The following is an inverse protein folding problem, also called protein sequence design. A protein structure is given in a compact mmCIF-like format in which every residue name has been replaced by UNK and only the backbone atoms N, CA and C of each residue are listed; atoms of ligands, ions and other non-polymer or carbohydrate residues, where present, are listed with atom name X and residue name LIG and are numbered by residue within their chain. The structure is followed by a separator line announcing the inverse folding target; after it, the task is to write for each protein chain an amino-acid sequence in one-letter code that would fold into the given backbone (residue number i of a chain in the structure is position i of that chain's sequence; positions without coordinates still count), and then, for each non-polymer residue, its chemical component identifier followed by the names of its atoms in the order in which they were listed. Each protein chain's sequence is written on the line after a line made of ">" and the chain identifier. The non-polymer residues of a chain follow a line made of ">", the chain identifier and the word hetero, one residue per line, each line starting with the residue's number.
data_IF_123213295763
#
_entry.id   IF_123213295763
#
_cell.length_a   1.000
_cell.length_b   1.000
_cell.length_c   1.000
_cell.angle_alpha   90.00
_cell.angle_beta   90.00
_cell.angle_gamma   90.00
#
_symmetry.space_group_name_H-M   'P 1'
#
loop_
_entity.id
_entity.type
_entity.pdbx_description
1 polymer ?
#
# COMPACT_ATOMS: atom_id res chain seq x y z
N UNK A 1 13.83 1.08 3.39
CA UNK A 1 12.84 0.42 3.84
C UNK A 1 12.17 1.34 4.76
N UNK A 2 10.60 1.72 5.13
CA UNK A 2 10.43 2.70 6.06
C UNK A 2 9.03 2.55 6.65
N UNK A 3 8.77 1.89 7.74
CA UNK A 3 7.39 1.44 8.60
C UNK A 3 7.40 -0.37 8.18
N UNK A 4 8.53 -0.99 8.74
CA UNK A 4 8.47 -2.52 8.23
C UNK A 4 8.49 -3.15 9.24
N UNK A 5 8.06 -4.33 9.76
CA UNK A 5 8.29 -5.45 10.79
C UNK A 5 9.20 -6.29 10.07
N UNK A 6 10.25 -6.54 9.95
CA UNK A 6 10.60 -7.59 9.54
C UNK A 6 11.43 -8.80 10.69
N UNK A 7 11.26 -9.82 11.49
CA UNK A 7 11.09 -10.62 12.35
C UNK A 7 11.23 -12.23 12.13
N UNK A 8 11.82 -13.18 12.57
CA UNK A 8 12.03 -14.10 12.71
C UNK A 8 12.50 -15.10 11.15
N UNK A 9 13.50 -14.19 10.55
CA UNK A 9 13.77 -14.76 8.80
C UNK A 9 15.36 -15.68 9.11
N UNK A 10 15.04 -16.97 8.89
CA UNK A 10 16.32 -17.59 8.92
C UNK A 10 16.81 -18.42 7.02
N UNK A 11 17.90 -18.33 7.88
CA UNK A 11 18.27 -18.69 6.15
C UNK A 11 19.48 -20.09 6.22
N UNK A 12 19.03 -21.19 5.64
CA UNK A 12 19.79 -22.45 5.68
C UNK A 12 21.56 -22.54 5.15
N UNK A 13 21.56 -21.41 4.58
CA UNK A 13 23.17 -20.93 4.19
C UNK A 13 23.97 -21.05 5.10
N UNK A 14 25.38 -21.13 4.93
CA UNK A 14 26.57 -21.07 5.61
C UNK A 14 26.73 -19.87 5.68
N UNK A 15 26.32 -18.77 5.39
CA UNK A 15 26.86 -17.17 5.54
C UNK A 15 24.77 -16.37 5.55
N UNK A 16 24.39 -17.09 6.61
CA UNK A 16 23.26 -16.02 6.25
C UNK A 16 23.21 -14.83 6.60
N UNK A 17 22.58 -13.90 6.00
CA UNK A 17 22.45 -12.72 5.75
C UNK A 17 20.99 -12.66 5.90
N UNK A 18 20.37 -11.73 6.84
CA UNK A 18 18.82 -10.48 6.46
C UNK A 18 18.75 -9.78 5.37
N UNK A 19 19.54 -9.00 5.13
CA UNK A 19 19.76 -8.00 3.71
C UNK A 19 21.18 -8.52 3.65
N UNK A 20 21.25 -8.37 2.10
CA UNK A 20 22.96 -8.59 1.48
C UNK A 20 22.76 -7.74 0.25
N UNK A 21 23.29 -6.29 0.56
CA UNK A 21 23.41 -5.15 -0.62
C UNK A 21 24.75 -4.98 -0.81
N UNK A 22 24.68 -4.48 -2.14
CA UNK A 22 26.20 -4.45 -3.60
C UNK A 22 25.85 -3.24 -3.67
N UNK A 23 26.92 -2.11 -3.59
CA UNK A 23 27.03 -0.93 -4.21
C UNK A 23 25.71 -0.30 -3.90
N UNK A 24 25.49 0.03 -2.80
CA UNK A 24 23.92 0.86 -2.48
C UNK A 24 24.15 1.44 -1.07
N UNK A 25 23.42 2.80 -0.78
CA UNK A 25 23.10 2.72 0.45
C UNK A 25 21.52 2.84 1.01
N UNK A 26 21.89 1.65 1.73
CA UNK A 26 20.31 1.56 2.09
C UNK A 26 20.01 2.56 3.48
N UNK A 27 19.00 2.99 3.28
CA UNK A 27 18.20 3.87 3.99
C UNK A 27 16.86 3.09 5.22
N UNK A 28 17.09 3.04 6.01
CA UNK A 28 15.83 2.22 6.99
C UNK A 28 15.59 3.23 8.02
N UNK A 29 14.39 3.41 8.15
CA UNK A 29 13.68 4.27 8.98
C UNK A 29 12.55 3.83 10.09
N UNK A 30 12.53 3.79 10.97
CA UNK A 30 10.91 3.78 11.76
C UNK A 30 10.37 2.38 11.71
N UNK A 31 11.49 1.29 11.66
CA UNK A 31 11.41 -0.36 10.92
C UNK A 31 11.97 -1.18 12.64
N UNK A 32 11.00 -2.20 12.72
CA UNK A 32 11.73 -3.61 13.60
C UNK A 32 12.41 -4.41 12.81
N UNK A 33 13.24 -4.49 13.51
CA UNK A 33 14.55 -5.58 12.58
C UNK A 33 14.79 -6.90 13.34
N UNK A 34 14.27 -7.59 13.87
CA UNK A 34 14.87 -8.84 15.34
C UNK A 34 14.78 -9.94 14.62
N UNK A 35 15.08 -10.92 15.51
CA UNK A 35 15.70 -12.00 15.32
C UNK A 35 15.67 -12.94 13.98
N UNK A 36 16.51 -12.30 13.11
CA UNK A 36 16.63 -12.72 11.97
C UNK A 36 18.34 -12.87 11.49
N UNK A 37 19.00 -13.43 12.49
CA UNK A 37 20.51 -13.38 12.29
C UNK A 37 21.20 -11.71 11.88
N UNK A 38 22.18 -11.96 11.59
CA UNK A 38 23.20 -11.29 11.10
C UNK A 38 22.71 -9.96 9.94
N UNK A 39 22.39 -8.94 9.75
CA UNK A 39 22.52 -7.80 8.68
C UNK A 39 23.56 -7.36 8.27
N UNK A 40 24.03 -7.65 7.35
CA UNK A 40 25.32 -7.43 6.17
C UNK A 40 25.58 -6.55 5.62
N UNK A 41 26.41 -5.81 5.60
CA UNK A 41 26.81 -4.57 4.53
C UNK A 41 28.25 -4.55 3.77
N UNK A 42 28.56 -5.52 3.58
CA UNK A 42 29.72 -5.82 3.01
C UNK A 42 30.57 -4.56 2.63
N UNK A 43 29.76 -3.53 2.30
CA UNK A 43 30.87 -2.58 1.42
C UNK A 43 30.21 -1.02 0.95
N UNK A 44 29.22 -0.92 2.46
CA UNK A 44 28.14 0.04 2.48
C UNK A 44 27.91 0.43 3.37
N UNK A 45 27.56 1.66 3.73
CA UNK A 45 27.70 2.25 5.46
C UNK A 45 25.68 2.68 5.31
N UNK A 46 24.96 1.96 5.87
CA UNK A 46 23.46 2.43 6.15
C UNK A 46 23.20 3.31 6.60
N UNK A 47 22.17 4.36 5.76
CA UNK A 47 21.40 5.48 7.07
C UNK A 47 20.27 4.79 7.68
N UNK A 48 20.51 4.09 8.96
CA UNK A 48 19.71 4.02 9.54
C UNK A 48 19.15 4.99 10.75
N UNK A 49 17.61 4.70 11.02
CA UNK A 49 17.68 6.19 12.18
C UNK A 49 16.02 5.31 12.98
N UNK A 50 15.64 5.81 13.85
CA UNK A 50 14.39 5.39 14.46
C UNK A 50 14.25 4.26 14.43
N UNK A 51 14.84 3.49 14.38
CA UNK A 51 14.51 1.65 14.15
C UNK A 51 15.00 0.76 14.70
N UNK A 52 14.26 0.02 15.75
CA UNK A 52 14.23 -0.89 16.29
C UNK A 52 14.91 -2.38 16.47
N UNK A 53 16.27 -2.34 15.95
CA UNK A 53 17.12 -3.66 15.64
C UNK A 53 17.92 -4.12 16.48
N UNK A 54 17.77 -5.87 16.32
CA UNK A 54 18.42 -6.99 17.12
C UNK A 54 20.00 -6.63 16.56
N UNK A 55 20.87 -6.33 17.67
CA UNK A 55 22.37 -6.63 17.62
C UNK A 55 22.65 -5.32 17.47
N UNK A 56 21.74 -4.19 17.90
CA UNK A 56 22.05 -2.64 17.50
C UNK A 56 22.55 -2.17 15.87
N UNK A 57 22.04 -1.02 16.02
CA UNK A 57 22.71 -0.28 14.87
C UNK A 57 22.99 1.30 15.01
N UNK A 58 24.28 1.73 14.97
CA UNK A 58 24.65 3.53 15.02
C UNK A 58 23.62 4.04 13.91
N UNK A 59 23.23 5.27 14.79
CA UNK A 59 22.20 6.09 13.94
C UNK A 59 20.73 7.08 14.96
N UNK A 60 20.70 8.09 14.77
CA UNK A 60 19.56 8.61 15.48
C UNK A 60 18.49 8.26 15.84
N UNK A 61 18.26 7.81 17.13
CA UNK A 61 16.64 7.23 17.57
C UNK A 61 16.32 5.57 17.33
N UNK A 62 17.74 5.17 16.96
CA UNK A 62 18.09 3.39 17.16
C UNK A 62 17.34 3.37 18.48
N UNK A 63 16.91 1.80 18.61
CA UNK A 63 16.60 1.42 19.85
C UNK A 63 17.14 -0.44 19.50
N UNK A 64 17.85 -0.67 20.67
CA UNK A 64 17.96 -2.70 20.82
C UNK A 64 16.98 -3.00 22.20
N UNK A 65 16.37 -3.07 21.82
CA UNK A 65 14.96 -3.46 22.78
C UNK A 65 13.97 -4.85 22.42
N UNK A 66 13.41 -5.34 23.06
CA UNK A 66 12.14 -6.05 22.89
C UNK A 66 10.71 -5.53 22.48
N UNK A 67 10.75 -5.47 21.43
CA UNK A 67 9.65 -4.17 20.35
C UNK A 67 8.28 -4.89 21.69
N UNK A 68 8.09 -6.23 22.29
CA UNK A 68 6.79 -6.44 22.84
C UNK A 68 5.72 -6.37 22.43
N UNK A 69 5.76 -7.24 20.94
CA UNK A 69 4.67 -7.75 20.27
C UNK A 69 3.67 -8.43 21.10
N UNK A 70 2.20 -8.14 20.84
CA UNK A 70 1.29 -8.61 21.46
C UNK A 70 0.90 -10.29 21.30
N UNK A 71 1.28 -11.01 20.09
CA UNK A 71 1.71 -12.44 20.29
C UNK A 71 2.20 -12.66 18.51
N UNK A 72 3.42 -11.98 18.39
CA UNK A 72 4.76 -12.66 17.27
C UNK A 72 4.93 -14.16 17.52
N UNK A 73 5.30 -14.59 16.29
CA UNK A 73 5.38 -15.90 16.33
C UNK A 73 6.89 -16.16 17.25
N UNK A 74 6.54 -17.42 17.91
CA UNK A 74 8.03 -17.51 18.39
C UNK A 74 9.42 -18.37 17.56
N UNK A 75 9.41 -18.81 16.49
CA UNK A 75 10.42 -19.29 15.74
C UNK A 75 9.97 -18.98 14.37
N UNK A 76 11.01 -19.90 13.40
CA UNK A 76 11.53 -18.90 12.21
C UNK A 76 10.82 -19.82 10.75
N UNK A 77 11.42 -19.86 9.87
CA UNK A 77 11.28 -20.18 8.35
C UNK A 77 10.03 -20.67 8.02
N UNK A 78 9.91 -21.63 7.02
CA UNK A 78 8.36 -22.15 6.21
C UNK A 78 7.67 -23.31 7.42
N UNK A 79 8.00 -23.34 8.36
CA UNK A 79 7.06 -24.10 9.75
C UNK A 79 6.26 -22.91 10.68
N UNK A 80 6.40 -22.06 10.22
CA UNK A 80 6.00 -20.34 11.03
C UNK A 80 4.93 -19.72 10.69
N UNK A 81 4.00 -19.56 11.14
CA UNK A 81 2.98 -18.91 10.41
C UNK A 81 2.41 -17.39 11.08
N UNK A 82 3.79 -17.03 10.32
CA UNK A 82 3.49 -15.66 10.52
C UNK A 82 2.69 -14.41 10.10
N UNK A 83 1.53 -15.29 9.30
CA UNK A 83 0.42 -14.74 8.92
C UNK A 83 -0.55 -14.98 10.25
N UNK A 84 -0.90 -15.57 11.10
CA UNK A 84 -1.32 -16.06 12.03
C UNK A 84 -0.77 -15.44 13.46
N UNK A 85 -0.12 -14.64 13.34
CA UNK A 85 0.80 -14.02 14.59
C UNK A 85 -0.08 -12.32 14.65
N UNK A 86 0.42 -11.58 15.88
CA UNK A 86 -0.40 -10.51 16.48
C UNK A 86 1.17 -9.68 16.54
N UNK A 87 1.39 -8.77 15.47
CA UNK A 87 2.24 -8.15 15.21
C UNK A 87 2.40 -6.37 16.16
N UNK A 88 1.21 -6.58 16.07
CA UNK A 88 1.17 -4.74 16.89
C UNK A 88 2.13 -4.90 18.26
N UNK A 89 1.84 -3.82 19.13
CA UNK A 89 2.92 -3.34 20.04
C UNK A 89 2.04 -3.03 21.14
N UNK A 90 2.61 -3.83 21.88
CA UNK A 90 1.72 -4.17 23.76
C UNK A 90 2.17 -2.74 23.88
N UNK A 91 0.79 -2.32 25.04
CA UNK A 91 1.22 -1.06 25.87
C UNK A 91 2.59 -1.37 26.63
N UNK A 92 3.24 -0.33 26.63
CA UNK A 92 4.17 -0.15 27.05
C UNK A 92 5.98 -0.51 25.98
N UNK A 93 5.33 -0.74 25.27
CA UNK A 93 6.51 -1.19 23.99
C UNK A 93 7.55 0.24 24.01
N UNK A 94 8.67 -0.30 24.08
CA UNK A 94 10.06 0.77 23.58
C UNK A 94 9.78 1.35 22.87
N UNK A 95 9.06 0.57 21.65
CA UNK A 95 8.79 0.95 20.07
C UNK A 95 7.79 2.05 20.11
N UNK A 96 6.83 1.94 21.50
CA UNK A 96 5.74 2.82 21.45
C UNK A 96 6.30 4.30 21.00
N UNK A 97 5.61 5.59 20.17
CA UNK A 97 6.07 7.35 20.32
C UNK A 97 7.44 7.33 20.45
N UNK A 98 8.58 6.04 19.88
CA UNK A 98 9.80 5.96 19.73
C UNK A 98 10.58 6.75 18.08
N UNK A 99 9.82 6.66 17.46
CA UNK A 99 9.56 6.64 16.27
C UNK A 99 9.95 8.03 15.23
N UNK A 100 10.38 8.05 14.26
CA UNK A 100 10.98 9.49 13.33
C UNK A 100 9.91 10.44 13.77
N UNK A 101 10.14 11.62 14.28
CA UNK A 101 9.62 12.51 14.97
C UNK A 101 8.16 13.31 13.52
N UNK A 102 8.33 12.63 12.36
CA UNK A 102 7.96 13.85 11.45
C UNK A 102 6.33 13.35 10.56
N UNK A 103 5.47 13.98 10.56
CA UNK A 103 3.98 13.64 10.82
C UNK A 103 3.91 12.89 9.67
N UNK A 104 4.44 12.81 8.62
CA UNK A 104 4.87 12.15 7.28
C UNK A 104 4.55 10.22 7.52
N UNK A 105 4.99 9.97 8.73
CA UNK A 105 5.49 8.21 8.84
C UNK A 105 3.49 8.61 9.57
N UNK A 106 3.22 9.33 10.24
CA UNK A 106 1.60 9.31 10.98
C UNK A 106 1.41 7.93 11.89
N UNK A 107 1.42 8.50 12.90
CA UNK A 107 0.44 7.82 14.13
C UNK A 107 -0.79 8.08 14.18
N UNK A 108 -1.66 6.81 14.59
CA UNK A 108 -2.87 7.16 14.23
C UNK A 108 -3.85 7.65 15.47
N UNK A 109 -3.09 7.87 16.40
CA UNK A 109 -3.42 8.38 17.78
C UNK A 109 -2.97 10.09 17.75
N UNK A 110 -2.07 10.18 16.89
CA UNK A 110 -1.43 11.65 16.75
C UNK A 110 -0.23 11.83 17.94
N UNK A 111 0.33 10.96 18.50
CA UNK A 111 1.47 11.12 19.34
C UNK A 111 2.89 10.91 18.51
N UNK A 112 3.86 10.99 19.25
CA UNK A 112 4.87 10.90 18.23
C UNK A 112 5.05 9.49 17.04
N UNK A 113 5.56 9.10 15.77
CA UNK A 113 5.18 8.18 15.22
C UNK A 113 6.00 6.54 16.22
N UNK A 114 5.15 5.59 15.90
CA UNK A 114 5.26 3.90 16.77
C UNK A 114 6.58 3.15 15.58
N UNK A 115 7.60 2.41 15.89
CA UNK A 115 8.34 2.31 15.08
C UNK A 115 7.76 0.67 14.48
N UNK A 116 7.84 0.16 13.33
CA UNK A 116 7.48 -1.09 12.64
C UNK A 116 6.13 -0.82 11.79
N UNK A 117 5.83 -1.94 11.77
CA UNK A 117 4.35 -1.99 10.06
C UNK A 117 3.07 -1.39 10.89
N UNK A 118 2.98 -1.06 11.96
CA UNK A 118 1.88 -0.40 12.32
C UNK A 118 2.29 1.00 13.17
N UNK A 119 3.12 1.51 12.78
CA UNK A 119 3.56 2.74 12.77
C UNK A 119 3.06 3.92 11.61
N UNK A 120 2.93 3.71 10.32
CA UNK A 120 2.76 4.05 9.17
C UNK A 120 1.60 5.02 8.35
N UNK A 121 1.68 5.64 7.80
CA UNK A 121 0.69 6.10 6.92
C UNK A 121 -0.98 5.69 6.60
N UNK A 122 -0.59 4.31 6.65
CA UNK A 122 -1.66 2.94 6.39
C UNK A 122 -1.90 2.18 7.61
N UNK A 123 -2.82 2.85 8.82
CA UNK A 123 -2.63 1.69 9.51
C UNK A 123 -4.06 0.82 8.55
N UNK A 124 -3.40 -0.12 8.92
CA UNK A 124 -4.24 -1.45 8.78
C UNK A 124 -4.93 -2.00 7.05
N UNK A 125 -4.68 -2.45 6.33
CA UNK A 125 -5.42 -3.46 5.12
C UNK A 125 -4.62 -4.54 4.81
N UNK A 126 -3.52 -4.74 4.90
CA UNK A 126 -2.42 -5.85 4.45
C UNK A 126 -1.82 -6.34 5.88
N UNK A 127 -2.26 -7.61 6.62
CA UNK A 127 -1.65 -8.32 7.45
C UNK A 127 -0.37 -8.38 6.78
N UNK A 128 0.73 -9.25 7.72
CA UNK A 128 1.80 -10.12 7.43
C UNK A 128 1.92 -9.97 6.26
N UNK A 129 3.08 -10.80 5.17
CA UNK A 129 3.10 -11.68 3.83
C UNK A 129 4.24 -12.23 4.12
N UNK A 130 4.16 -13.06 3.69
CA UNK A 130 5.35 -14.21 3.85
C UNK A 130 6.02 -14.12 2.04
N UNK A 131 7.03 -14.66 1.82
CA UNK A 131 8.04 -14.52 0.74
C UNK A 131 7.72 -15.68 -0.73
N UNK A 132 6.45 -16.82 -0.07
CA UNK A 132 6.70 -17.84 -0.35
C UNK A 132 5.25 -17.22 -1.37
N UNK A 133 4.53 -16.08 -0.71
CA UNK A 133 3.49 -15.78 -1.21
C UNK A 133 3.64 -14.60 -2.39
N UNK A 134 4.59 -15.02 -3.75
CA UNK A 134 4.39 -14.02 -4.37
C UNK A 134 3.74 -14.13 -5.40
N UNK A 135 2.50 -14.24 -4.87
CA UNK A 135 1.25 -14.01 -5.23
C UNK A 135 0.25 -13.24 -4.22
N UNK A 136 1.28 -12.11 -3.71
CA UNK A 136 0.22 -10.89 -3.08
C UNK A 136 -0.92 -10.99 -4.09
N UNK A 137 -2.07 -12.19 -4.17
CA UNK A 137 -3.61 -11.86 -4.68
C UNK A 137 -3.87 -10.63 -4.15
N UNK A 138 -3.66 -9.71 -4.36
CA UNK A 138 -4.15 -8.31 -4.27
C UNK A 138 -5.03 -8.40 -6.01
N UNK A 139 -6.13 -9.22 -5.85
CA UNK A 139 -6.84 -9.08 -6.74
C UNK A 139 -6.87 -7.61 -7.42
N UNK A 140 -6.17 -7.38 -8.71
CA UNK A 140 -5.89 -6.24 -8.77
C UNK A 140 -6.74 -5.32 -8.47
N UNK A 141 -7.01 -4.43 -7.47
CA UNK A 141 -8.15 -4.21 -7.35
C UNK A 141 -8.65 -3.25 -8.69
N UNK A 142 -9.99 -3.21 -9.49
CA UNK A 142 -10.69 -2.86 -9.97
C UNK A 142 -10.64 -1.19 -9.51
N UNK A 143 -10.01 -0.36 -10.27
CA UNK A 143 -9.50 0.69 -9.87
C UNK A 143 -10.28 2.00 -10.92
N UNK A 144 -10.44 3.64 -11.03
CA UNK A 144 -10.43 4.40 -11.98
C UNK A 144 -9.83 5.86 -11.53
N UNK A 145 -8.85 6.12 -12.53
CA UNK A 145 -8.41 7.27 -12.08
C UNK A 145 -8.72 8.45 -13.23
N UNK A 146 -9.00 9.36 -12.75
CA UNK A 146 -9.74 10.65 -13.59
C UNK A 146 -8.58 11.77 -13.36
N UNK A 147 -8.04 12.18 -14.52
CA UNK A 147 -6.76 13.58 -14.32
C UNK A 147 -7.43 13.98 -15.84
N UNK A 148 -7.46 16.12 -15.39
CA UNK A 148 -7.57 16.50 -14.23
C UNK A 148 -8.83 16.49 -13.35
N UNK A 149 -8.83 16.37 -11.93
CA UNK A 149 -10.26 16.20 -11.25
C UNK A 149 -9.58 17.28 -10.40
N UNK A 150 -10.46 18.76 -10.27
CA UNK A 150 -11.38 19.13 -11.43
C UNK A 150 -11.04 19.02 -12.31
N UNK A 151 -12.09 19.30 -13.79
CA UNK A 151 -11.63 19.42 -15.05
C UNK A 151 -12.17 20.40 -15.86
N UNK A 152 -11.73 21.09 -17.25
CA UNK A 152 -12.82 21.94 -17.75
C UNK A 152 -12.25 21.60 -19.20
N UNK A 153 -12.94 21.26 -19.87
CA UNK A 153 -14.36 20.11 -20.13
C UNK A 153 -13.56 18.64 -19.88
N UNK A 154 -12.57 18.90 -20.23
CA UNK A 154 -12.00 17.65 -20.38
C UNK A 154 -11.12 16.22 -19.69
N UNK A 155 -11.38 15.47 -19.12
CA UNK A 155 -10.85 14.46 -18.21
C UNK A 155 -10.32 13.42 -18.77
N UNK A 156 -9.26 12.73 -18.89
CA UNK A 156 -9.02 11.86 -18.86
C UNK A 156 -9.03 10.76 -17.96
N UNK A 157 -9.85 9.24 -18.27
CA UNK A 157 -9.98 8.20 -17.58
C UNK A 157 -8.94 7.06 -17.79
N UNK A 158 -8.63 6.82 -16.71
CA UNK A 158 -7.83 5.30 -16.99
C UNK A 158 -8.06 4.27 -15.90
N UNK A 159 -8.79 3.46 -16.47
CA UNK A 159 -8.82 2.08 -15.65
C UNK A 159 -7.73 1.35 -15.63
N UNK A 160 -7.60 0.44 -14.12
CA UNK A 160 -7.10 -0.91 -13.96
C UNK A 160 -7.92 -1.89 -13.86
N UNK A 161 -8.35 -3.30 -14.40
CA UNK A 161 -8.73 -3.78 -14.50
C UNK A 161 -7.61 -5.61 -14.15
N UNK A 162 -8.32 -5.88 -13.22
CA UNK A 162 -7.87 -6.97 -12.80
C UNK A 162 -7.92 -8.63 -13.67
N UNK A 163 -7.21 -9.21 -13.90
CA UNK A 163 -6.52 -10.25 -14.52
C UNK A 163 -7.95 -11.50 -14.88
N UNK A 164 -8.28 -11.52 -13.66
CA UNK A 164 -9.69 -12.28 -13.86
C UNK A 164 -10.78 -11.80 -14.94
N UNK A 165 -10.98 -10.30 -14.89
CA UNK A 165 -11.64 -9.20 -15.41
C UNK A 165 -11.92 -8.99 -16.59
N UNK A 166 -9.80 -8.93 -17.23
CA UNK A 166 -9.35 -8.45 -18.51
C UNK A 166 -9.94 -9.05 -19.23
N UNK A 167 -10.45 -9.96 -19.21
CA UNK A 167 -10.68 -10.97 -20.94
C UNK A 167 -12.38 -11.18 -20.32
N UNK A 168 -13.71 -10.40 -19.62
CA UNK A 168 -14.38 -10.56 -19.20
C UNK A 168 -15.34 -8.92 -19.48
N UNK A 169 -16.62 -9.10 -20.45
CA UNK A 169 -17.48 -8.18 -20.70
C UNK A 169 -17.18 -7.13 -19.10
N UNK A 170 -17.38 -5.82 -19.70
CA UNK A 170 -16.89 -4.87 -18.60
C UNK A 170 -18.51 -3.84 -18.95
N UNK A 171 -19.01 -2.58 -17.95
CA UNK A 171 -19.78 -1.85 -18.40
C UNK A 171 -19.09 -0.41 -17.71
N UNK A 172 -19.28 0.32 -17.72
CA UNK A 172 -18.04 1.69 -17.75
C UNK A 172 -19.35 3.00 -17.65
N UNK A 173 -19.87 3.52 -16.79
CA UNK A 173 -21.16 4.35 -16.94
C UNK A 173 -21.13 5.99 -16.23
N UNK A 174 -21.14 7.02 -16.35
CA UNK A 174 -20.81 8.31 -15.75
C UNK A 174 -22.22 8.84 -15.87
N UNK A 175 -22.46 8.79 -14.20
CA UNK A 175 -23.96 9.27 -13.53
C UNK A 175 -24.16 10.97 -12.97
N UNK A 176 -25.20 11.49 -12.86
CA UNK A 176 -24.73 12.77 -12.09
C UNK A 176 -25.27 12.53 -10.79
N UNK A 177 -25.00 13.60 -9.93
CA UNK A 177 -26.00 13.22 -8.53
C UNK A 177 -27.12 12.73 -7.99
N UNK A 178 -27.81 12.81 -9.04
CA UNK A 178 -28.93 12.36 -8.82
C UNK A 178 -29.09 10.95 -9.11
N UNK A 179 -28.28 10.50 -9.53
CA UNK A 179 -27.84 8.91 -9.95
C UNK A 179 -28.82 8.67 -11.63
N UNK A 180 -28.79 9.78 -12.44
CA UNK A 180 -29.21 9.58 -13.85
C UNK A 180 -28.13 9.83 -14.82
N UNK A 181 -28.07 8.14 -15.64
CA UNK A 181 -27.55 7.69 -16.12
C UNK A 181 -27.01 9.18 -17.23
N UNK A 182 -26.00 9.70 -17.83
CA UNK A 182 -25.17 10.32 -18.53
C UNK A 182 -24.46 10.09 -19.46
N UNK A 183 -23.69 9.34 -19.62
CA UNK A 183 -22.84 8.55 -20.45
C UNK A 183 -22.48 7.13 -20.49
N UNK A 184 -22.63 6.89 -21.67
CA UNK A 184 -21.98 5.24 -21.53
C UNK A 184 -20.75 5.26 -22.12
N UNK A 185 -19.46 4.72 -21.40
CA UNK A 185 -18.37 4.75 -22.14
C UNK A 185 -18.08 3.38 -22.95
N UNK A 186 -18.43 2.05 -22.12
CA UNK A 186 -18.46 0.89 -22.73
C UNK A 186 -19.80 0.32 -22.09
N UNK A 187 -20.25 -0.57 -22.86
CA UNK A 187 -21.28 -1.16 -22.54
C UNK A 187 -21.37 -2.60 -22.47
N UNK A 188 -20.94 -3.21 -21.73
CA UNK A 188 -21.22 -5.04 -21.83
C UNK A 188 -19.71 -5.36 -22.76
N UNK A 189 -18.31 -4.71 -22.89
CA UNK A 189 -17.91 -5.24 -23.77
C UNK A 189 -16.37 -5.38 -23.51
N UNK A 190 -15.77 -6.46 -24.03
CA UNK A 190 -14.72 -7.04 -23.71
C UNK A 190 -13.37 -5.85 -23.95
N UNK A 191 -13.01 -5.18 -23.36
CA UNK A 191 -12.04 -3.83 -23.79
C UNK A 191 -10.68 -4.54 -23.93
N UNK A 192 -9.93 -4.04 -25.28
CA UNK A 192 -8.11 -3.55 -25.19
C UNK A 192 -7.90 -2.49 -24.79
N UNK A 193 -8.47 -1.39 -24.70
CA UNK A 193 -8.00 -0.09 -24.23
C UNK A 193 -8.78 0.36 -22.96
N UNK A 194 -7.71 0.90 -22.26
CA UNK A 194 -8.23 1.28 -20.66
C UNK A 194 -8.29 2.76 -20.07
N UNK A 195 -8.07 3.50 -21.27
CA UNK A 195 -7.78 4.78 -21.11
C UNK A 195 -8.40 5.67 -21.96
N UNK A 196 -9.87 6.62 -22.00
CA UNK A 196 -10.86 7.31 -22.19
C UNK A 196 -10.95 8.53 -21.98
N UNK A 197 -11.32 9.36 -22.68
CA UNK A 197 -11.52 10.61 -22.48
C UNK A 197 -12.83 11.30 -22.24
N UNK A 198 -13.35 11.69 -21.09
CA UNK A 198 -14.36 12.74 -21.43
C UNK A 198 -14.48 14.22 -21.52
N UNK A 199 -15.40 14.64 -22.14
CA UNK A 199 -15.51 16.26 -22.69
C UNK A 199 -16.85 17.24 -22.24
N UNK A 200 -17.10 16.15 -21.08
CA UNK A 200 -18.40 16.76 -20.13
C UNK A 200 -19.73 16.75 -20.96
N UNK A 201 -20.00 15.55 -22.10
CA UNK A 201 -20.83 15.35 -22.76
C UNK A 201 -21.70 14.28 -22.64
N UNK A 202 -23.44 14.39 -22.81
CA UNK A 202 -24.15 13.41 -22.70
C UNK A 202 -23.89 12.24 -23.98
N UNK A 203 -24.84 11.06 -23.75
CA UNK A 203 -24.53 10.17 -24.45
C UNK A 203 -25.15 10.74 -26.42
N UNK A 204 -26.36 12.03 -26.00
CA UNK A 204 -26.61 12.52 -27.47
C UNK A 204 -25.58 13.70 -28.16
N UNK A 205 -23.93 13.70 -27.16
CA UNK A 205 -23.67 14.29 -27.62
C UNK A 205 -23.79 16.44 -26.74
N UNK A 206 -24.82 16.33 -26.31
CA UNK A 206 -24.93 17.48 -25.77
C UNK A 206 -24.04 18.11 -24.43
N UNK A 207 -23.87 19.27 -24.09
CA UNK A 207 -22.60 19.81 -23.14
C UNK A 207 -23.65 19.67 -21.80
N UNK A 208 -23.20 18.78 -20.91
CA UNK A 208 -23.85 18.93 -19.61
C UNK A 208 -23.27 20.27 -18.73
N UNK A 209 -23.92 19.97 -17.59
CA UNK A 209 -24.02 21.32 -16.41
C UNK A 209 -22.53 20.90 -15.70
N UNK A 210 -21.53 22.32 -15.14
CA UNK A 210 -20.87 22.17 -14.03
C UNK A 210 -20.97 21.44 -13.01
N UNK A 211 -20.55 20.44 -12.36
CA UNK A 211 -20.85 19.98 -10.77
C UNK A 211 -20.32 18.57 -11.28
N UNK A 212 -20.39 17.83 -10.33
CA UNK A 212 -20.66 16.71 -9.84
C UNK A 212 -21.09 15.25 -10.16
N UNK A 213 -20.19 14.75 -10.51
CA UNK A 213 -20.42 13.08 -11.37
C UNK A 213 -19.69 12.20 -11.04
N UNK A 214 -20.55 11.33 -11.06
CA UNK A 214 -20.01 9.80 -10.87
C UNK A 214 -19.59 8.75 -11.98
N UNK A 215 -18.48 8.27 -11.95
CA UNK A 215 -17.94 7.38 -13.06
C UNK A 215 -17.73 5.93 -12.44
N UNK A 216 -18.76 4.71 -12.53
CA UNK A 216 -18.86 3.60 -12.07
C UNK A 216 -18.02 2.51 -13.38
N UNK A 217 -17.60 1.94 -12.78
CA UNK A 217 -16.79 0.52 -13.82
C UNK A 217 -17.67 -0.87 -12.88
N UNK A 218 -18.38 -1.70 -13.58
CA UNK A 218 -18.71 -2.95 -13.12
C UNK A 218 -18.69 -4.24 -13.94
N UNK A 219 -17.90 -4.96 -13.09
CA UNK A 219 -17.07 -6.01 -13.62
C UNK A 219 -17.98 -7.09 -13.46
N UNK A 220 -17.71 -8.26 -13.78
CA UNK A 220 -18.28 -9.56 -13.39
C UNK A 220 -18.10 -10.36 -11.70
N UNK A 221 -16.84 -9.31 -11.16
CA UNK A 221 -16.67 -9.69 -10.12
C UNK A 221 -16.30 -8.64 -9.21
N UNK A 222 -16.85 -7.18 -10.16
CA UNK A 222 -16.13 -6.28 -8.68
C UNK A 222 -17.50 -5.02 -9.59
N UNK A 223 -17.91 -3.99 -8.26
CA UNK A 223 -18.34 -2.98 -9.00
C UNK A 223 -17.81 -1.62 -8.08
N UNK A 224 -17.06 -0.70 -8.75
CA UNK A 224 -15.87 0.50 -8.37
C UNK A 224 -16.78 1.59 -9.13
N UNK A 225 -16.47 3.02 -7.90
CA UNK A 225 -16.99 4.05 -8.70
C UNK A 225 -15.73 5.35 -7.77
N UNK A 226 -15.85 6.49 -9.14
CA UNK A 226 -14.74 7.70 -8.74
C UNK A 226 -15.86 8.58 -8.47
N UNK A 227 -15.65 9.93 -8.37
CA UNK A 227 -16.29 11.06 -7.61
C UNK A 227 -15.34 12.06 -8.95
N UNK A 228 -16.19 12.58 -9.71
CA UNK A 228 -15.51 13.44 -10.51
C UNK A 228 -16.02 15.29 -10.56
N UNK A 229 -15.15 15.87 -10.89
CA UNK A 229 -15.82 17.39 -10.43
C UNK A 229 -15.44 18.20 -11.71
N UNK A 230 -16.45 18.36 -13.15
CA UNK A 230 -16.77 19.63 -14.14
C UNK A 230 -16.48 20.95 -13.54
N UNK A 231 -15.68 21.83 -13.97
CA UNK A 231 -15.51 23.15 -14.15
C UNK A 231 -16.09 23.45 -15.26
N UNK A 232 -16.83 24.92 -15.62
CA UNK A 232 -16.72 25.41 -17.02
C UNK A 232 -16.00 26.44 -16.31
#
# INVERSE_FOLDING_TARGET
>A
MMNNTIANNLSTNTTPYLMFLLNSVPIIINSIIIDNGTIHFPLDIPEISYSCISDGFEGTGNIDEDPMFVSATTGDGTGFAGLLADWQLQSGSPCVDAGHPNAIYNDIDGTTNDMGAYGGPTPYELGPTNSEENTVNIAAINSISVYPNPFNPTANISLSINENDIQLPITVEIFNIKGQLVKTIVNNEIVQTINFVWNGKNNNGDSTASGMYFIKMETATSSVSKKMLLLK
#
